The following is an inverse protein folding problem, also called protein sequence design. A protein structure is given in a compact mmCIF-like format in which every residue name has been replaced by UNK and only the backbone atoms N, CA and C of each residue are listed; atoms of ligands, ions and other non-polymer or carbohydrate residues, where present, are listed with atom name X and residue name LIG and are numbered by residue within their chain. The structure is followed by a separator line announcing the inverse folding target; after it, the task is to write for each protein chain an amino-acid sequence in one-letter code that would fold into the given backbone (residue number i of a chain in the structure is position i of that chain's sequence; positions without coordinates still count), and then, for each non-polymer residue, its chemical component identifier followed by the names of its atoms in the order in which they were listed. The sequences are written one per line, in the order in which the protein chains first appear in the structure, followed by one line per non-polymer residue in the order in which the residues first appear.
data_IF_419361357729
#
_entry.id   IF_419361357729
#
_cell.length_a   1.000
_cell.length_b   1.000
_cell.length_c   1.000
_cell.angle_alpha   90.00
_cell.angle_beta   90.00
_cell.angle_gamma   90.00
#
_symmetry.space_group_name_H-M   'P 1'
#
loop_
_entity.id
_entity.type
_entity.pdbx_description
1 polymer ?
#
# COMPACT_ATOMS: atom_id res chain seq x y z
N UNK A 1 18.18 2.57 -55.01
CA UNK A 1 18.61 1.54 -55.70
C UNK A 1 19.50 2.62 -56.46
N UNK A 2 20.99 2.88 -56.22
CA UNK A 2 22.00 3.13 -57.17
C UNK A 2 23.08 3.52 -56.23
N UNK A 3 23.74 2.39 -55.86
CA UNK A 3 25.60 2.69 -54.77
C UNK A 3 26.70 3.63 -55.57
N UNK A 4 26.91 4.86 -54.38
CA UNK A 4 28.08 5.12 -54.81
C UNK A 4 29.70 4.77 -54.55
N UNK A 5 30.01 3.30 -54.12
CA UNK A 5 31.67 3.02 -53.04
C UNK A 5 32.41 4.20 -53.87
N UNK A 6 33.13 4.37 -52.55
CA UNK A 6 34.37 4.95 -52.59
C UNK A 6 35.66 4.18 -51.98
N UNK A 7 36.59 3.65 -52.45
CA UNK A 7 37.76 3.14 -51.93
C UNK A 7 38.59 4.29 -52.03
N UNK A 8 39.58 4.84 -51.17
CA UNK A 8 40.69 4.99 -51.28
C UNK A 8 41.64 4.48 -49.94
N UNK A 9 42.41 3.99 -49.97
CA UNK A 9 43.70 3.91 -49.31
C UNK A 9 44.42 4.72 -49.26
N UNK A 10 45.28 4.92 -48.30
CA UNK A 10 46.27 3.94 -46.69
C UNK A 10 46.96 4.65 -46.25
N UNK A 11 48.07 3.75 -45.51
CA UNK A 11 49.13 4.28 -45.04
C UNK A 11 49.57 4.52 -43.83
N UNK A 12 49.95 4.20 -43.10
CA UNK A 12 51.16 4.32 -41.87
C UNK A 12 50.88 5.05 -40.57
N UNK A 13 50.75 4.39 -39.33
CA UNK A 13 51.22 4.71 -38.10
C UNK A 13 50.88 3.82 -36.69
N UNK A 14 51.82 3.62 -36.63
CA UNK A 14 52.70 3.00 -35.50
C UNK A 14 51.69 2.67 -34.38
N UNK A 15 51.84 1.14 -34.20
CA UNK A 15 51.39 0.45 -32.95
C UNK A 15 51.82 1.32 -31.48
N UNK A 16 51.84 2.02 -30.66
CA UNK A 16 52.54 2.14 -29.53
C UNK A 16 51.18 1.23 -28.13
N UNK A 17 51.82 0.38 -28.15
CA UNK A 17 51.10 -0.77 -27.00
C UNK A 17 51.52 -0.16 -26.20
N UNK A 18 50.30 0.93 -25.41
CA UNK A 18 50.05 0.91 -23.91
C UNK A 18 49.33 -0.51 -23.17
N UNK A 19 50.43 -1.16 -22.63
CA UNK A 19 49.77 -2.10 -21.71
C UNK A 19 48.82 -1.14 -20.64
N UNK A 20 47.83 -1.45 -20.81
CA UNK A 20 46.87 -0.88 -19.49
C UNK A 20 46.23 -2.05 -19.35
N UNK A 21 46.78 -2.43 -17.97
CA UNK A 21 46.48 -3.75 -17.20
C UNK A 21 45.15 -4.00 -16.86
N UNK A 22 44.63 -5.03 -17.21
CA UNK A 22 42.48 -4.76 -16.84
C UNK A 22 43.00 -5.41 -15.50
N UNK A 23 42.88 -5.10 -14.53
CA UNK A 23 43.02 -5.43 -13.12
C UNK A 23 41.25 -5.76 -12.41
N UNK A 24 41.30 -7.41 -13.23
CA UNK A 24 39.60 -7.59 -12.94
C UNK A 24 39.55 -7.78 -11.20
N UNK A 25 39.04 -6.63 -10.54
CA UNK A 25 38.77 -6.75 -9.25
C UNK A 25 37.62 -7.58 -9.22
N UNK A 26 37.79 -8.95 -8.79
CA UNK A 26 36.46 -10.04 -8.57
C UNK A 26 36.21 -8.89 -7.17
N UNK A 27 34.86 -8.35 -7.51
CA UNK A 27 34.32 -8.27 -5.98
C UNK A 27 33.32 -9.92 -5.33
N UNK A 28 33.55 -9.63 -4.11
CA UNK A 28 33.34 -11.29 -3.51
C UNK A 28 31.75 -10.64 -3.78
N UNK A 29 31.01 -11.81 -4.48
CA UNK A 29 29.35 -11.79 -4.53
C UNK A 29 28.63 -12.10 -2.99
N UNK A 30 28.75 -10.83 -1.99
CA UNK A 30 27.99 -11.46 -0.83
C UNK A 30 26.84 -11.86 -1.23
N UNK A 31 26.16 -12.83 -0.99
CA UNK A 31 25.29 -13.78 -0.56
C UNK A 31 24.21 -12.69 0.02
N UNK A 32 23.33 -12.04 -0.87
CA UNK A 32 22.33 -11.97 0.37
C UNK A 32 21.61 -12.69 0.92
N UNK A 33 21.20 -12.57 2.39
CA UNK A 33 20.36 -13.56 3.17
C UNK A 33 19.14 -13.55 2.77
N UNK A 34 18.74 -14.92 2.45
CA UNK A 34 17.38 -15.26 1.96
C UNK A 34 15.97 -14.28 2.70
N UNK A 35 15.08 -13.65 2.38
CA UNK A 35 14.18 -12.40 3.14
C UNK A 35 13.77 -13.84 4.21
N UNK A 36 13.68 -13.45 5.51
CA UNK A 36 13.19 -14.68 6.52
C UNK A 36 11.81 -14.46 6.51
N UNK A 37 11.23 -15.53 6.70
CA UNK A 37 9.26 -15.89 6.94
C UNK A 37 9.09 -14.40 8.10
N UNK A 38 8.07 -13.54 7.44
CA UNK A 38 7.56 -12.72 8.44
C UNK A 38 6.69 -13.74 9.51
N UNK A 39 7.28 -13.51 10.89
CA UNK A 39 6.36 -14.03 11.89
C UNK A 39 5.44 -13.49 12.27
N UNK A 40 4.61 -14.22 12.83
CA UNK A 40 3.38 -13.17 13.70
C UNK A 40 3.76 -11.74 14.16
N UNK A 41 3.35 -10.71 13.67
CA UNK A 41 3.62 -9.18 13.88
C UNK A 41 2.64 -9.30 15.26
N UNK A 42 3.13 -9.41 16.13
CA UNK A 42 2.85 -9.08 17.74
C UNK A 42 2.41 -7.70 17.59
N UNK A 43 0.84 -7.29 17.85
CA UNK A 43 0.58 -5.58 17.88
C UNK A 43 1.60 -5.34 18.46
N UNK A 44 1.76 -3.91 18.13
CA UNK A 44 2.84 -2.72 18.90
C UNK A 44 1.80 -2.66 20.27
N UNK A 45 2.20 -1.90 21.34
CA UNK A 45 1.51 -1.76 22.80
C UNK A 45 1.56 -0.31 22.44
N UNK A 46 0.40 -0.03 21.87
CA UNK A 46 -0.27 1.83 21.78
C UNK A 46 -0.35 2.11 23.26
N UNK A 47 0.62 2.64 23.72
CA UNK A 47 0.30 3.14 25.28
C UNK A 47 -0.51 3.93 25.34
N UNK A 48 -1.55 3.57 25.51
CA UNK A 48 -2.93 4.46 26.19
C UNK A 48 -3.95 3.66 27.45
N UNK A 49 -2.75 3.53 28.81
CA UNK A 49 -2.27 2.66 30.30
C UNK A 49 -3.36 3.56 30.91
N UNK A 50 -4.04 4.78 30.47
CA UNK A 50 -4.33 5.61 31.12
C UNK A 50 -6.32 5.94 30.79
N UNK A 51 -6.51 5.35 29.92
CA UNK A 51 -8.25 5.65 29.43
C UNK A 51 -8.82 4.00 29.33
N UNK A 52 -10.08 3.79 29.70
CA UNK A 52 -10.90 3.09 29.79
C UNK A 52 -10.84 2.59 27.88
N UNK A 53 -10.34 1.10 27.93
CA UNK A 53 -10.86 0.69 26.76
C UNK A 53 -12.27 0.85 26.21
N UNK A 54 -12.26 1.68 24.98
CA UNK A 54 -13.21 2.21 24.41
C UNK A 54 -14.05 0.69 23.60
N UNK A 55 -15.30 0.09 23.43
CA UNK A 55 -15.34 -1.04 23.27
C UNK A 55 -15.84 -1.00 21.88
N UNK A 56 -15.65 -1.85 20.39
CA UNK A 56 -16.07 -1.79 19.54
C UNK A 56 -17.84 -1.62 18.89
N UNK A 57 -18.48 -2.07 20.13
CA UNK A 57 -20.07 -1.58 20.22
C UNK A 57 -20.17 -0.55 20.09
N UNK A 58 -19.82 0.39 20.59
CA UNK A 58 -19.89 2.41 20.48
C UNK A 58 -20.09 2.67 19.23
N UNK A 59 -19.21 2.12 18.50
CA UNK A 59 -18.44 2.53 17.29
C UNK A 59 -19.77 2.10 16.36
N UNK A 60 -20.09 0.86 16.62
CA UNK A 60 -20.70 0.20 15.55
C UNK A 60 -22.34 0.73 15.82
N UNK A 61 -22.60 0.82 16.92
CA UNK A 61 -23.78 1.40 16.94
C UNK A 61 -24.41 2.17 15.98
N UNK A 62 -23.75 3.14 15.28
CA UNK A 62 -23.94 3.60 15.02
C UNK A 62 -23.37 3.36 13.36
N UNK A 63 -22.05 2.98 13.20
CA UNK A 63 -21.08 2.59 12.15
C UNK A 63 -21.32 1.17 11.53
N UNK A 64 -22.39 0.32 11.94
CA UNK A 64 -23.03 -0.28 10.66
C UNK A 64 -24.18 -0.04 10.07
N UNK A 65 -24.82 1.07 10.45
CA UNK A 65 -25.76 1.33 9.69
C UNK A 65 -25.30 2.12 8.11
N UNK A 66 -25.85 0.86 6.93
CA UNK A 66 -25.22 1.10 5.77
C UNK A 66 -26.06 2.56 5.23
N UNK A 67 -26.32 2.80 6.34
CA UNK A 67 -27.41 4.74 5.15
C UNK A 67 -26.19 5.86 5.88
N UNK A 68 -25.37 5.41 6.88
CA UNK A 68 -24.61 6.32 7.50
C UNK A 68 -23.50 7.00 6.35
N UNK A 69 -23.57 8.44 6.25
CA UNK A 69 -22.74 8.83 5.62
C UNK A 69 -22.53 10.26 6.08
N UNK A 70 -20.90 10.58 5.58
CA UNK A 70 -20.71 12.22 5.26
C UNK A 70 -20.84 13.05 4.46
N UNK A 71 -21.34 14.09 4.04
CA UNK A 71 -21.07 14.90 2.66
C UNK A 71 -19.81 15.67 2.87
N UNK A 72 -19.02 15.18 1.89
CA UNK A 72 -17.89 16.10 1.40
C UNK A 72 -17.66 17.61 0.65
N UNK A 73 -16.42 18.47 0.65
CA UNK A 73 -16.48 19.68 0.52
C UNK A 73 -16.98 19.64 -1.37
N UNK A 74 -16.43 18.24 -2.15
CA UNK A 74 -16.90 18.14 -3.50
C UNK A 74 -18.74 17.83 -3.49
N UNK A 75 -19.22 17.66 -2.31
CA UNK A 75 -20.69 17.52 -2.19
C UNK A 75 -21.08 16.30 -2.38
N UNK A 76 -20.21 15.14 -2.58
CA UNK A 76 -20.33 13.90 -2.75
C UNK A 76 -20.55 13.00 -1.08
N UNK A 77 -21.41 12.01 -1.18
CA UNK A 77 -21.39 11.32 0.37
C UNK A 77 -20.24 10.56 0.47
N UNK A 78 -19.63 10.55 1.31
CA UNK A 78 -18.72 8.56 1.76
C UNK A 78 -19.64 8.60 2.99
N UNK A 79 -20.03 6.91 2.33
CA UNK A 79 -20.28 6.14 3.05
C UNK A 79 -19.33 5.98 4.90
N UNK A 80 -20.03 6.08 5.99
CA UNK A 80 -19.07 5.55 7.20
C UNK A 80 -19.48 4.02 7.90
N UNK A 81 -20.72 3.42 6.89
CA UNK A 81 -20.64 1.89 6.84
C UNK A 81 -19.57 1.13 7.38
N UNK A 82 -19.74 0.36 8.43
CA UNK A 82 -18.23 -0.44 8.57
C UNK A 82 -19.39 -1.76 8.82
N UNK A 83 -19.35 -3.33 8.27
CA UNK A 83 -19.97 -4.41 8.36
C UNK A 83 -19.16 -4.96 9.71
N UNK A 84 -19.90 -5.54 10.65
CA UNK A 84 -19.10 -5.69 11.80
C UNK A 84 -18.20 -7.25 11.49
N UNK A 85 -18.95 -7.98 10.83
CA UNK A 85 -18.91 -9.07 10.12
C UNK A 85 -17.74 -9.45 9.55
N UNK A 86 -17.73 -8.56 8.43
CA UNK A 86 -16.48 -8.57 7.60
C UNK A 86 -15.08 -7.97 8.35
N UNK A 87 -15.34 -6.43 9.13
CA UNK A 87 -14.38 -5.94 10.35
C UNK A 87 -13.54 -7.74 11.49
N UNK A 88 -14.42 -7.84 11.73
CA UNK A 88 -13.94 -9.25 12.62
C UNK A 88 -13.20 -10.62 11.92
N UNK A 89 -13.49 -10.66 10.79
CA UNK A 89 -12.92 -11.58 10.01
C UNK A 89 -11.82 -10.88 8.90
N UNK A 90 -11.19 -9.72 9.28
CA UNK A 90 -9.94 -9.16 8.80
C UNK A 90 -9.23 -9.50 9.19
N UNK A 91 -7.76 -9.63 9.02
CA UNK A 91 -6.44 -9.65 9.31
C UNK A 91 -6.15 -8.81 10.87
N UNK A 92 -6.79 -7.46 11.01
CA UNK A 92 -7.01 -6.97 12.51
C UNK A 92 -7.85 -7.30 13.54
N UNK A 93 -9.23 -7.55 12.91
CA UNK A 93 -9.96 -8.04 13.63
C UNK A 93 -9.86 -9.59 14.63
N UNK A 94 -9.24 -10.21 13.30
CA UNK A 94 -8.31 -11.78 14.56
C UNK A 94 -7.54 -11.55 15.35
N UNK A 95 -6.53 -10.16 14.86
CA UNK A 95 -5.57 -9.95 16.13
C UNK A 95 -6.51 -9.10 16.99
N UNK A 96 -7.32 -8.80 17.58
CA UNK A 96 -8.24 -8.16 18.23
C UNK A 96 -8.11 -6.90 18.46
N UNK A 97 -7.60 -6.14 17.30
CA UNK A 97 -7.57 -4.61 17.14
C UNK A 97 -8.80 -3.54 17.51
N UNK A 98 -9.08 -2.82 18.40
CA UNK A 98 -10.25 -2.04 18.76
C UNK A 98 -10.39 -1.00 17.18
N UNK A 99 -11.49 -0.05 16.96
CA UNK A 99 -11.25 0.56 16.36
C UNK A 99 -10.94 2.24 16.52
N UNK A 100 -10.46 1.89 17.61
CA UNK A 100 -9.78 3.39 18.63
C UNK A 100 -8.32 2.47 18.48
N UNK A 101 -7.84 1.93 18.21
CA UNK A 101 -6.39 1.28 18.12
C UNK A 101 -5.79 1.75 16.57
N UNK A 102 -6.81 2.16 15.47
CA UNK A 102 -6.42 2.49 14.23
C UNK A 102 -6.99 4.10 14.21
N UNK A 103 -8.57 4.75 14.60
CA UNK A 103 -9.10 5.78 15.00
C UNK A 103 -8.37 6.43 16.41
N UNK A 104 -7.30 6.91 15.98
CA UNK A 104 -6.75 7.66 17.40
C UNK A 104 -6.78 8.66 17.79
N UNK A 105 -7.62 9.32 16.90
CA UNK A 105 -8.08 11.00 17.21
C UNK A 105 -9.87 10.80 17.07
N UNK A 106 -9.91 10.62 18.04
CA UNK A 106 -10.96 10.12 18.66
C UNK A 106 -11.43 11.02 19.84
N UNK A 107 -12.41 12.11 19.83
CA UNK A 107 -12.81 12.95 20.95
C UNK A 107 -14.26 12.77 21.43
N UNK A 108 -14.90 13.26 22.66
CA UNK A 108 -16.30 13.13 22.96
C UNK A 108 -17.10 13.95 21.69
N UNK A 109 -16.58 14.78 20.43
CA UNK A 109 -17.75 15.65 19.76
C UNK A 109 -17.94 14.76 18.34
N UNK A 110 -16.95 13.69 18.21
CA UNK A 110 -17.24 12.73 17.28
C UNK A 110 -18.72 13.01 16.56
N UNK A 111 -19.57 13.10 17.73
CA UNK A 111 -20.93 12.56 17.43
C UNK A 111 -22.12 14.54 16.80
N UNK A 112 -21.34 15.29 17.15
CA UNK A 112 -21.92 16.70 16.80
C UNK A 112 -21.83 17.56 15.54
N UNK A 113 -23.07 17.58 14.74
CA UNK A 113 -23.55 18.35 13.34
C UNK A 113 -24.53 19.24 13.90
N UNK A 114 -24.18 19.93 12.69
CA UNK A 114 -24.16 20.41 11.54
C UNK A 114 -23.68 21.86 11.43
N UNK A 115 -22.17 22.27 11.54
CA UNK A 115 -21.17 22.65 10.88
C UNK A 115 -20.07 23.13 11.37
N UNK A 116 -19.03 22.24 10.41
CA UNK A 116 -17.88 22.04 10.80
C UNK A 116 -17.14 20.93 11.87
N UNK A 117 -16.55 20.16 11.77
CA UNK A 117 -15.84 19.22 12.63
C UNK A 117 -14.23 19.90 12.51
N UNK A 118 -13.93 20.78 13.16
CA UNK A 118 -12.30 20.84 12.58
C UNK A 118 -11.13 20.04 12.84
N UNK A 119 -11.52 18.87 13.35
CA UNK A 119 -10.40 17.41 13.02
C UNK A 119 -10.56 17.00 12.07
N UNK A 120 -11.32 16.53 11.40
CA UNK A 120 -11.23 15.63 10.06
C UNK A 120 -12.12 16.50 8.91
N UNK A 121 -11.31 17.42 7.93
CA UNK A 121 -12.01 17.72 6.80
C UNK A 121 -11.22 16.84 5.51
N UNK A 122 -12.27 16.95 4.78
CA UNK A 122 -11.55 15.88 3.54
C UNK A 122 -12.56 16.60 1.89
N UNK A 123 -12.22 17.05 1.64
CA UNK A 123 -12.49 17.58 0.01
C UNK A 123 -13.44 16.51 -1.03
N UNK A 124 -12.70 15.64 -1.15
CA UNK A 124 -12.80 14.50 -1.78
C UNK A 124 -12.58 12.95 -1.11
N UNK A 125 -13.25 11.94 -1.82
CA UNK A 125 -12.96 10.42 -0.94
C UNK A 125 -11.12 10.28 -1.17
N UNK A 126 -11.05 10.51 -1.97
CA UNK A 126 -9.37 10.25 -2.34
C UNK A 126 -8.89 11.08 -1.51
N UNK A 127 -9.27 12.52 -1.09
CA UNK A 127 -8.03 13.34 0.19
C UNK A 127 -8.34 12.56 1.66
N UNK A 128 -9.71 12.13 1.48
CA UNK A 128 -9.76 11.02 2.91
C UNK A 128 -8.97 10.49 3.19
N UNK A 129 -8.61 9.36 1.79
CA UNK A 129 -7.86 8.00 1.85
C UNK A 129 -6.23 8.37 2.27
N UNK A 130 -6.27 9.55 1.31
CA UNK A 130 -4.85 10.30 1.73
C UNK A 130 -4.12 10.74 3.31
N UNK A 131 -5.32 11.66 3.66
CA UNK A 131 -5.07 11.68 4.99
C UNK A 131 -4.53 10.60 6.29
N UNK A 132 -5.64 9.23 5.76
CA UNK A 132 -5.83 8.33 6.75
C UNK A 132 -4.40 7.44 6.62
N UNK A 133 -4.20 7.10 5.38
CA UNK A 133 -3.63 5.85 5.26
C UNK A 133 -2.23 6.11 5.84
N UNK A 134 -1.79 7.09 6.15
CA UNK A 134 -0.42 7.64 7.21
C UNK A 134 -0.48 6.76 8.28
N UNK A 135 -1.72 6.31 9.56
CA UNK A 135 -2.58 5.36 10.06
C UNK A 135 -1.56 4.16 10.24
N UNK A 136 -1.49 3.65 9.03
CA UNK A 136 -0.89 2.02 9.09
C UNK A 136 0.86 2.54 9.37
N UNK A 137 1.67 3.68 9.46
CA UNK A 137 2.79 3.54 9.75
C UNK A 137 2.76 3.60 11.58
N UNK A 138 2.16 3.63 11.86
CA UNK A 138 2.32 3.59 13.34
C UNK A 138 2.45 2.10 13.94
N UNK A 139 2.07 0.93 13.00
CA UNK A 139 2.55 -0.32 13.54
C UNK A 139 3.56 -1.14 12.56
N UNK A 140 2.97 -0.49 10.87
CA UNK A 140 3.69 -0.95 9.51
C UNK A 140 5.00 0.04 9.67
N UNK A 141 5.72 0.33 9.94
CA UNK A 141 6.45 1.72 9.71
C UNK A 141 7.79 1.19 8.78
N UNK A 142 8.11 -0.37 8.65
CA UNK A 142 9.04 -0.97 7.81
C UNK A 142 8.52 -1.17 5.73
N UNK A 143 7.08 -1.57 6.24
CA UNK A 143 6.48 -1.57 5.12
C UNK A 143 5.62 -0.18 4.37
N UNK A 144 5.82 0.51 5.52
CA UNK A 144 5.38 2.00 5.02
C UNK A 144 6.51 2.58 4.46
N UNK A 145 7.91 2.32 4.72
CA UNK A 145 9.01 2.76 4.25
C UNK A 145 9.55 1.94 2.87
N UNK A 146 8.78 0.62 2.40
CA UNK A 146 9.10 0.10 1.14
C UNK A 146 8.07 0.82 0.31
N UNK A 147 7.13 0.92 0.55
CA UNK A 147 6.18 1.45 0.32
C UNK A 147 6.44 2.78 -0.60
N UNK A 148 7.07 3.43 -0.11
CA UNK A 148 7.37 5.09 -0.20
C UNK A 148 8.16 4.77 -0.96
N UNK A 149 8.91 3.87 -1.13
CA UNK A 149 10.18 3.42 -2.46
C UNK A 149 10.08 3.20 -3.69
N UNK A 150 8.81 2.54 -3.69
CA UNK A 150 8.30 1.91 -4.84
C UNK A 150 7.67 2.99 -6.09
N UNK A 151 7.49 2.50 -7.06
CA UNK A 151 7.31 2.92 -7.74
C UNK A 151 5.36 4.16 -7.50
N UNK A 152 4.86 3.50 -6.85
CA UNK A 152 3.81 3.86 -6.74
C UNK A 152 3.63 5.29 -5.65
N UNK A 153 5.17 4.80 -4.36
CA UNK A 153 5.32 6.04 -3.60
C UNK A 153 6.20 7.00 -4.16
N UNK A 154 6.78 6.55 -5.02
CA UNK A 154 7.63 7.82 -6.03
C UNK A 154 6.40 8.21 -6.72
N UNK A 155 5.60 8.20 -6.82
CA UNK A 155 4.87 8.81 -8.07
C UNK A 155 3.97 9.90 -7.40
N UNK A 156 3.35 9.30 -5.82
CA UNK A 156 2.69 9.52 -5.09
C UNK A 156 3.83 11.14 -4.37
N UNK A 157 4.54 10.75 -4.10
CA UNK A 157 5.57 11.86 -3.85
C UNK A 157 5.76 12.81 -5.07
N UNK A 158 6.28 12.83 -6.05
CA UNK A 158 6.13 13.75 -7.46
C UNK A 158 4.46 14.22 -7.78
N UNK A 159 3.78 14.31 -6.88
CA UNK A 159 1.92 15.19 -6.21
C UNK A 159 0.93 13.82 -7.47
N UNK A 160 1.28 12.87 -7.91
CA UNK A 160 0.23 12.48 -8.51
C UNK A 160 -0.56 11.64 -7.10
N UNK A 161 -1.85 12.20 -7.24
CA UNK A 161 -2.47 11.89 -6.09
C UNK A 161 -3.30 10.88 -6.49
N UNK A 162 -3.54 9.95 -7.81
CA UNK A 162 -3.82 8.83 -8.04
C UNK A 162 -2.67 7.76 -8.17
N UNK A 163 -1.50 7.96 -7.38
CA UNK A 163 -0.97 6.45 -6.95
C UNK A 163 -1.37 5.93 -6.34
N UNK A 164 -0.99 4.52 -6.04
CA UNK A 164 -1.51 4.04 -5.15
C UNK A 164 -1.24 3.81 -3.95
N UNK A 165 -1.88 3.67 -2.92
CA UNK A 165 -1.36 3.74 -1.19
C UNK A 165 -2.20 2.45 -0.56
N UNK A 166 -1.95 2.08 0.88
CA UNK A 166 -2.14 1.00 1.61
C UNK A 166 -3.82 0.73 1.33
N UNK A 167 -3.94 1.41 1.51
CA UNK A 167 -5.82 0.45 1.13
C UNK A 167 -6.49 0.66 -0.27
N UNK A 168 -5.77 1.16 -1.02
CA UNK A 168 -6.29 0.17 -2.49
C UNK A 168 -6.32 -0.32 -3.27
N UNK A 169 -4.78 -1.34 -2.46
CA UNK A 169 -4.91 -2.75 -2.31
C UNK A 169 -5.52 -3.75 -1.22
N UNK A 170 -5.33 -3.16 0.09
CA UNK A 170 -5.04 -3.78 1.25
C UNK A 170 -6.85 -3.45 1.65
N UNK A 171 -7.41 -2.50 0.94
CA UNK A 171 -8.74 -1.95 1.99
C UNK A 171 -8.44 -1.52 2.97
N UNK A 172 -9.57 -0.76 4.36
CA UNK A 172 -9.29 -0.15 5.45
C UNK A 172 -9.80 -1.36 6.39
N UNK A 173 -11.44 -1.88 6.31
CA UNK A 173 -11.62 -2.30 7.47
C UNK A 173 -12.00 -3.55 7.16
N UNK A 174 -11.60 -4.42 6.22
CA UNK A 174 -11.60 -5.68 5.10
C UNK A 174 -10.42 -6.51 5.00
N UNK A 175 -9.08 -6.27 5.57
CA UNK A 175 -7.82 -6.14 5.33
C UNK A 175 -7.42 -8.22 5.36
N UNK A 176 -7.35 -8.30 3.76
CA UNK A 176 -7.25 -9.72 4.08
C UNK A 176 -6.02 -10.67 3.87
N UNK A 177 -6.39 -11.78 4.55
CA UNK A 177 -4.92 -12.61 4.82
C UNK A 177 -4.85 -13.41 3.55
N UNK A 178 -3.35 -12.88 2.89
CA UNK A 178 -2.88 -13.67 2.17
C UNK A 178 -2.23 -14.87 2.07
N UNK A 179 -2.10 -15.18 3.15
CA UNK A 179 -1.10 -16.29 2.98
C UNK A 179 -1.65 -17.37 4.25
N UNK A 180 -1.91 -18.67 4.04
CA UNK A 180 -2.06 -19.93 4.93
C UNK A 180 -0.91 -19.75 6.18
N UNK A 181 -1.45 -19.54 7.64
CA UNK A 181 -0.76 -19.37 8.69
C UNK A 181 0.63 -20.63 8.75
N UNK A 182 0.05 -21.81 8.60
CA UNK A 182 0.42 -22.80 8.81
C UNK A 182 1.69 -23.04 7.51
N UNK A 183 1.77 -22.82 6.84
CA UNK A 183 2.57 -23.13 5.34
C UNK A 183 2.87 -22.41 4.93
N UNK A 184 2.23 -21.02 5.00
CA UNK A 184 3.30 -18.97 4.51
C UNK A 184 2.55 -19.17 2.93
N UNK A 185 1.80 -20.37 2.63
CA UNK A 185 1.72 -20.22 0.98
C UNK A 185 0.46 -19.44 0.97
N UNK A 186 0.74 -18.99 -0.84
CA UNK A 186 -0.74 -18.18 -0.60
C UNK A 186 -2.09 -18.68 -0.63
N UNK A 187 -3.24 -18.16 -0.32
CA UNK A 187 -4.38 -18.95 -0.06
C UNK A 187 -5.03 -18.86 -1.73
N UNK A 188 -5.94 -19.60 -2.43
CA UNK A 188 -6.21 -20.03 -3.08
C UNK A 188 -6.82 -18.88 -3.50
N UNK A 189 -7.74 -18.17 -2.77
CA UNK A 189 -8.88 -16.96 -3.47
C UNK A 189 -7.65 -15.47 -3.77
N UNK A 190 -6.83 -15.67 -2.95
CA UNK A 190 -5.62 -14.68 -2.71
C UNK A 190 -4.92 -14.50 -4.43
N UNK A 191 -4.86 -16.29 -4.85
CA UNK A 191 -3.97 -15.82 -6.47
C UNK A 191 -5.06 -15.25 -7.23
N UNK A 192 -6.35 -15.36 -7.07
CA UNK A 192 -6.99 -14.72 -7.65
C UNK A 192 -7.82 -13.03 -7.72
N UNK A 193 -7.49 -12.74 -6.08
CA UNK A 193 -7.90 -11.49 -5.80
C UNK A 193 -6.58 -10.54 -6.05
N UNK A 194 -5.51 -10.60 -5.99
CA UNK A 194 -4.16 -9.97 -6.07
C UNK A 194 -4.31 -9.42 -7.63
N UNK A 195 -4.51 -10.11 -8.60
CA UNK A 195 -4.39 -9.64 -9.81
C UNK A 195 -5.45 -8.87 -10.43
N UNK A 196 -6.07 -9.38 -9.84
CA UNK A 196 -7.94 -8.50 -9.80
C UNK A 196 -7.57 -6.88 -9.26
N UNK A 197 -6.92 -7.03 -8.12
CA UNK A 197 -6.92 -5.73 -7.53
C UNK A 197 -5.62 -5.02 -8.73
N UNK A 198 -4.75 -5.25 -8.69
CA UNK A 198 -4.05 -4.79 -10.16
C UNK A 198 -4.83 -4.24 -11.13
N UNK A 199 -5.39 -4.93 -11.69
CA UNK A 199 -6.43 -4.93 -12.98
C UNK A 199 -7.28 -3.28 -12.78
N UNK A 200 -7.53 -2.96 -10.77
CA UNK A 200 -8.70 -1.82 -10.80
C UNK A 200 -7.51 -0.26 -11.15
N UNK A 201 -6.70 -0.39 -11.69
CA UNK A 201 -5.89 0.50 -12.40
C UNK A 201 -5.16 0.12 -13.89
N UNK A 202 -4.78 -1.09 -13.64
CA UNK A 202 -3.74 -1.57 -14.97
C UNK A 202 -4.70 -2.82 -15.28
N UNK A 203 -5.58 -2.22 -16.19
CA UNK A 203 -6.54 -3.32 -16.67
C UNK A 203 -5.90 -3.39 -18.40
N UNK A 204 -5.49 -2.96 -19.29
CA UNK A 204 -4.79 -3.13 -20.24
C UNK A 204 -3.88 -4.10 -19.95
N UNK A 205 -2.85 -4.36 -18.87
CA UNK A 205 -1.49 -5.50 -18.78
C UNK A 205 -3.05 -6.44 -18.22
N UNK A 206 -3.55 -6.44 -17.44
CA UNK A 206 -4.31 -7.49 -16.37
C UNK A 206 -5.06 -8.33 -17.72
N UNK A 207 -6.03 -7.65 -18.95
CA UNK A 207 -6.27 -8.29 -20.01
C UNK A 207 -5.46 -8.86 -20.93
N UNK A 208 -4.20 -8.64 -20.95
CA UNK A 208 -3.15 -9.35 -21.35
C UNK A 208 -2.35 -10.64 -20.46
N UNK A 209 -2.49 -10.10 -19.19
CA UNK A 209 -2.11 -11.67 -18.49
C UNK A 209 -3.12 -12.37 -18.20
N UNK A 210 -4.94 -11.84 -18.18
CA UNK A 210 -5.81 -12.80 -18.34
C UNK A 210 -5.92 -14.26 -19.00
N UNK A 211 -5.62 -13.33 -20.79
CA UNK A 211 -5.17 -14.51 -21.92
C UNK A 211 -4.18 -15.39 -22.16
N UNK A 212 -3.31 -15.02 -21.45
CA UNK A 212 -1.83 -15.56 -21.61
C UNK A 212 -1.95 -17.45 -21.74
N UNK A 213 -2.39 -17.86 -21.03
CA UNK A 213 -2.47 -19.21 -21.16
C UNK A 213 -3.63 -20.14 -21.65
#
# INVERSE_FOLDING_TARGET
MSERIWKRFGAGGALSLIGLGLMLLAAPFSAQAAPQPIGPATAPQIDRADQEPVPNEVCLACHSNQRLTKKLYDGTNLSLYVNPDDHGNSVHGEAGLACVDCHTDFDSRHNENPVQFPGFQASTRRDASLKLYTLCQQCHADQYEKAGDSVHGRALQNGNVNAAICIDCHTAHTVRRLNDPATGQLLPDSRLWIPETCAQCHSTIYAQYRDSV
#
